data_IF_311164205844
#
_entry.id   IF_311164205844
#
_cell.length_a   1.000
_cell.length_b   1.000
_cell.length_c   1.000
_cell.angle_alpha   90.00
_cell.angle_beta   90.00
_cell.angle_gamma   90.00
#
_symmetry.space_group_name_H-M   'P 1'
#
loop_
_entity.id
_entity.type
_entity.pdbx_description
1 polymer ?
#
# COMPACT_ATOMS: atom_id res chain seq x y z
N UNK A 1 -15.39 35.29 65.11
CA UNK A 1 -14.26 36.69 64.39
C UNK A 1 -13.55 34.91 63.64
N UNK A 2 -14.24 34.49 62.26
CA UNK A 2 -13.91 34.86 61.22
C UNK A 2 -12.61 33.46 60.87
N UNK A 3 -12.58 33.34 59.66
CA UNK A 3 -13.28 33.32 58.39
C UNK A 3 -12.43 31.83 57.59
N UNK A 4 -13.07 31.73 56.84
CA UNK A 4 -13.19 31.09 55.50
C UNK A 4 -12.35 29.53 54.97
N UNK A 5 -12.67 28.69 54.81
CA UNK A 5 -12.53 27.61 53.84
C UNK A 5 -11.03 28.09 52.38
N UNK A 6 -10.08 27.25 52.41
CA UNK A 6 -9.62 27.55 51.05
C UNK A 6 -8.98 25.93 51.01
N UNK A 7 -9.21 24.75 50.18
CA UNK A 7 -9.30 24.27 48.69
C UNK A 7 -7.58 23.93 48.63
N UNK A 8 -7.00 23.47 48.31
CA UNK A 8 -6.32 22.73 46.99
C UNK A 8 -6.03 21.12 47.10
N UNK A 9 -7.09 20.93 46.27
CA UNK A 9 -6.85 19.51 45.61
C UNK A 9 -5.86 19.17 44.50
N UNK A 10 -5.02 18.13 45.53
CA UNK A 10 -3.51 17.72 44.58
C UNK A 10 -4.42 16.99 43.18
N UNK A 11 -4.01 17.82 42.14
CA UNK A 11 -3.91 17.45 40.79
C UNK A 11 -3.17 15.97 40.61
N UNK A 12 -3.60 15.05 40.18
CA UNK A 12 -3.32 13.74 39.68
C UNK A 12 -3.12 14.70 38.12
N UNK A 13 -2.02 14.47 38.19
CA UNK A 13 -1.52 14.87 36.61
C UNK A 13 -1.65 13.94 35.89
N UNK A 14 -2.82 13.31 35.02
CA UNK A 14 -2.75 12.48 34.06
C UNK A 14 -1.65 12.72 33.21
N UNK A 15 -0.58 11.66 33.12
CA UNK A 15 0.30 11.40 31.98
C UNK A 15 -0.44 11.96 30.96
N UNK A 16 -0.04 12.72 29.81
CA UNK A 16 -0.44 13.00 27.96
C UNK A 16 -0.73 11.10 27.69
N UNK A 17 -2.46 11.59 27.36
CA UNK A 17 -2.91 10.50 26.52
C UNK A 17 -1.76 9.93 25.05
N UNK A 18 -1.19 8.68 26.06
CA UNK A 18 -0.78 7.88 24.63
C UNK A 18 -1.97 6.99 24.50
N UNK A 19 -2.94 7.74 23.10
CA UNK A 19 -3.67 7.01 22.50
C UNK A 19 -3.02 5.48 21.91
N UNK A 20 -3.35 5.07 22.71
CA UNK A 20 -3.72 3.56 21.88
C UNK A 20 -4.34 3.36 21.09
N UNK A 21 -4.29 4.16 20.08
CA UNK A 21 -4.87 3.73 18.62
C UNK A 21 -5.39 2.25 18.77
N UNK A 22 -6.62 2.06 18.19
CA UNK A 22 -7.02 0.30 18.13
C UNK A 22 -6.67 -0.02 16.83
N UNK A 23 -6.29 -0.80 16.71
CA UNK A 23 -5.31 -1.22 15.37
C UNK A 23 -6.33 -1.36 14.31
N UNK A 24 -5.72 -0.76 12.89
CA UNK A 24 -6.50 -0.45 11.61
C UNK A 24 -6.50 -1.99 11.14
N UNK A 25 -7.56 -1.84 10.60
CA UNK A 25 -8.15 -3.48 10.28
C UNK A 25 -6.93 -3.19 8.43
N UNK A 26 -6.20 -4.54 8.81
CA UNK A 26 -5.87 -4.98 7.50
C UNK A 26 -5.83 -6.22 6.93
N UNK A 27 -6.53 -5.89 5.95
CA UNK A 27 -7.12 -7.07 4.90
C UNK A 27 -6.13 -7.31 3.74
N UNK A 28 -5.40 -8.78 4.02
CA UNK A 28 -4.10 -9.21 2.74
C UNK A 28 -5.10 -9.97 1.55
N UNK A 29 -4.63 -10.00 0.47
CA UNK A 29 -5.03 -11.15 -0.14
C UNK A 29 -3.10 -11.77 -0.52
N UNK A 30 -3.07 -12.84 -0.40
CA UNK A 30 -2.29 -13.38 -0.52
C UNK A 30 -2.57 -14.67 -1.86
N UNK A 31 -0.84 -14.89 -2.27
CA UNK A 31 -1.46 -16.10 -3.43
C UNK A 31 -0.22 -16.21 -4.39
N UNK A 32 -0.05 -17.43 -5.22
CA UNK A 32 0.95 -16.98 -6.21
C UNK A 32 0.34 -16.29 -7.38
N UNK A 33 1.44 -16.36 -8.08
CA UNK A 33 1.67 -15.22 -9.35
C UNK A 33 0.74 -16.05 -10.18
N UNK A 34 -0.38 -15.00 -11.01
CA UNK A 34 -1.23 -15.25 -11.31
C UNK A 34 -3.01 -15.48 -10.96
N UNK A 35 -2.86 -16.15 -9.92
CA UNK A 35 -3.71 -16.58 -9.04
C UNK A 35 -5.02 -15.86 -9.43
N UNK A 36 -5.09 -15.02 -9.78
CA UNK A 36 -6.41 -13.51 -9.88
C UNK A 36 -6.71 -12.91 -8.79
N UNK A 37 -5.04 -12.20 -7.35
CA UNK A 37 -5.78 -11.22 -6.78
C UNK A 37 -6.34 -10.11 -6.49
N UNK A 38 -5.38 -9.40 -8.12
CA UNK A 38 -5.55 -8.09 -8.74
C UNK A 38 -7.18 -8.21 -9.07
N UNK A 39 -7.74 -9.48 -9.66
CA UNK A 39 -9.18 -9.83 -10.21
C UNK A 39 -10.10 -9.37 -8.95
N UNK A 40 -9.43 -10.25 -8.14
CA UNK A 40 -10.63 -10.03 -6.79
C UNK A 40 -10.44 -8.88 -6.18
N UNK A 41 -9.52 -8.17 -5.76
CA UNK A 41 -9.20 -6.20 -5.49
C UNK A 41 -9.94 -5.80 -5.89
N UNK A 42 -9.70 -5.94 -7.62
CA UNK A 42 -10.56 -5.05 -8.76
C UNK A 42 -12.06 -5.39 -8.00
N UNK A 43 -12.82 -6.38 -8.08
CA UNK A 43 -14.34 -6.45 -8.04
C UNK A 43 -14.51 -6.10 -6.31
N UNK A 44 -13.81 -6.00 -5.54
CA UNK A 44 -14.46 -5.93 -4.06
C UNK A 44 -14.02 -4.45 -4.39
N UNK A 45 -13.15 -3.46 -5.01
CA UNK A 45 -13.15 -2.06 -5.34
C UNK A 45 -14.87 -1.62 -5.89
N UNK A 46 -14.79 -2.57 -7.22
CA UNK A 46 -16.17 -2.09 -8.08
C UNK A 46 -17.23 -2.24 -6.96
N UNK A 47 -17.19 -3.30 -6.36
CA UNK A 47 -18.45 -3.40 -5.23
C UNK A 47 -18.39 -2.31 -4.06
N UNK A 48 -17.52 -1.95 -3.63
CA UNK A 48 -17.61 -0.87 -2.67
C UNK A 48 -17.86 0.63 -3.36
N UNK A 49 -17.49 0.93 -4.39
CA UNK A 49 -17.98 2.02 -5.33
C UNK A 49 -19.51 1.74 -5.79
N UNK A 50 -20.00 0.75 -5.83
CA UNK A 50 -21.33 0.90 -6.20
C UNK A 50 -22.06 0.53 -4.66
N UNK A 51 -22.31 -0.09 -3.98
CA UNK A 51 -22.48 -0.15 -2.79
C UNK A 51 -22.56 1.30 -1.84
N UNK A 52 -20.90 1.70 -2.12
CA UNK A 52 -20.71 2.98 -1.07
C UNK A 52 -20.52 4.19 -1.81
N UNK A 53 -20.58 4.63 -2.52
CA UNK A 53 -20.00 5.78 -4.21
C UNK A 53 -19.55 7.09 -2.91
N UNK A 54 -19.87 6.83 -1.46
CA UNK A 54 -19.06 8.43 -0.70
C UNK A 54 -17.61 7.95 0.16
N UNK A 55 -17.35 6.54 -0.42
CA UNK A 55 -16.28 6.38 0.63
C UNK A 55 -15.08 6.91 -0.95
N UNK A 56 -14.10 7.50 0.13
CA UNK A 56 -12.97 8.07 -0.80
C UNK A 56 -11.82 6.97 -0.43
N UNK A 57 -11.85 6.36 -1.52
CA UNK A 57 -11.19 5.04 -1.39
C UNK A 57 -9.86 6.08 -2.48
N UNK A 58 -8.20 5.42 -1.59
CA UNK A 58 -7.10 5.66 -2.30
C UNK A 58 -6.13 4.43 -2.57
N UNK A 59 -5.42 4.77 -3.46
CA UNK A 59 -3.97 3.99 -3.93
C UNK A 59 -4.09 3.41 -5.37
N UNK A 60 -3.44 2.27 -4.83
CA UNK A 60 -2.87 1.90 -7.04
C UNK A 60 -3.26 0.14 -6.93
N UNK A 61 -3.52 0.03 -8.30
CA UNK A 61 -3.61 -1.63 -8.72
C UNK A 61 -2.24 -1.27 -9.49
N UNK A 62 -2.04 -3.10 -9.72
CA UNK A 62 -0.80 -3.28 -10.57
C UNK A 62 -1.50 -4.34 -11.67
N UNK A 63 -1.04 -4.10 -13.27
CA UNK A 63 -1.60 -4.56 -14.61
C UNK A 63 -0.26 -5.12 -15.29
N UNK A 64 -0.83 -6.76 -15.71
CA UNK A 64 0.31 -6.84 -16.24
C UNK A 64 -0.33 -7.25 -17.85
N UNK A 65 0.68 -6.22 -18.36
CA UNK A 65 1.01 -6.03 -19.93
C UNK A 65 1.18 -6.78 -20.43
N UNK A 66 0.51 -7.44 -21.50
CA UNK A 66 1.06 -8.88 -22.45
C UNK A 66 0.74 -8.24 -24.14
N UNK A 67 1.67 -8.11 -24.67
CA UNK A 67 1.70 -8.68 -26.35
C UNK A 67 1.52 -9.88 -27.01
N UNK A 68 0.72 -9.95 -27.74
CA UNK A 68 -0.25 -11.18 -28.50
C UNK A 68 -0.12 -11.99 -26.85
N UNK A 69 0.84 -13.15 -26.42
CA UNK A 69 0.35 -14.46 -25.16
C UNK A 69 1.94 -13.87 -24.33
N UNK A 70 2.66 -13.01 -24.67
CA UNK A 70 3.58 -12.76 -24.07
C UNK A 70 3.47 -11.65 -23.19
N UNK A 71 3.78 -12.27 -21.70
CA UNK A 71 4.13 -11.12 -20.72
C UNK A 71 5.37 -10.17 -20.78
N UNK A 72 4.79 -8.78 -21.48
CA UNK A 72 6.08 -7.65 -21.70
C UNK A 72 6.37 -6.76 -20.80
N UNK A 73 5.50 -6.77 -19.94
CA UNK A 73 5.83 -5.98 -18.79
C UNK A 73 4.52 -5.58 -17.78
N UNK A 74 4.58 -4.70 -17.17
CA UNK A 74 3.58 -4.32 -15.69
C UNK A 74 3.66 -2.87 -15.41
N UNK A 75 2.10 -2.50 -15.41
CA UNK A 75 2.28 -0.88 -15.35
C UNK A 75 1.01 -0.56 -13.82
N UNK A 76 1.42 0.33 -12.90
CA UNK A 76 0.95 1.14 -12.18
C UNK A 76 -0.31 1.62 -12.53
N UNK A 77 -1.27 1.41 -12.17
CA UNK A 77 -2.85 2.16 -12.19
C UNK A 77 -4.02 2.60 -11.09
N UNK A 78 -3.76 4.09 -11.09
CA UNK A 78 -4.31 4.79 -10.23
C UNK A 78 -5.72 4.47 -9.86
N UNK A 79 -6.65 4.59 -8.94
CA UNK A 79 -8.03 4.88 -8.90
C UNK A 79 -8.91 5.65 -9.52
N UNK A 80 -8.35 6.83 -9.84
CA UNK A 80 -8.71 7.08 -11.16
C UNK A 80 -8.52 7.22 -12.47
N UNK A 81 -7.84 6.46 -12.86
CA UNK A 81 -7.15 5.50 -13.90
C UNK A 81 -5.92 5.82 -14.59
N UNK A 82 -5.04 7.14 -14.02
CA UNK A 82 -3.72 7.03 -14.45
C UNK A 82 -3.48 6.26 -14.41
N UNK A 83 -2.07 6.02 -15.60
CA UNK A 83 -0.57 4.77 -15.66
C UNK A 83 0.34 4.97 -15.75
N UNK A 84 1.07 4.20 -15.33
CA UNK A 84 2.99 4.51 -15.58
C UNK A 84 3.27 3.05 -15.61
N UNK A 85 4.30 2.99 -16.48
CA UNK A 85 4.85 2.21 -15.91
C UNK A 85 5.56 1.16 -15.32
N UNK A 86 5.39 0.07 -14.31
CA UNK A 86 6.31 -0.58 -13.44
C UNK A 86 7.53 -1.23 -13.65
N UNK A 87 7.25 -1.84 -14.53
CA UNK A 87 8.28 -2.81 -14.99
C UNK A 87 8.08 -3.29 -17.03
N UNK A 88 9.08 -3.51 -17.54
CA UNK A 88 8.86 -3.56 -18.61
C UNK A 88 9.85 -4.63 -19.44
N UNK A 89 9.88 -5.93 -20.19
CA UNK A 89 10.84 -6.58 -20.74
C UNK A 89 11.74 -6.24 -21.65
N UNK A 90 11.58 -4.77 -22.25
CA UNK A 90 12.09 -4.20 -23.86
C UNK A 90 12.85 -3.06 -22.72
N UNK A 91 13.84 -2.66 -23.60
CA UNK A 91 14.50 -1.20 -23.54
C UNK A 91 13.94 -0.26 -23.64
N UNK A 92 13.34 0.39 -22.40
CA UNK A 92 12.28 1.69 -22.66
C UNK A 92 13.18 2.66 -23.24
N UNK A 93 14.76 3.24 -22.56
CA UNK A 93 15.31 4.08 -22.80
C UNK A 93 16.88 3.92 -22.65
N UNK A 94 18.13 4.88 -23.06
CA UNK A 94 19.28 4.57 -22.56
C UNK A 94 18.71 4.13 -20.76
N UNK A 95 18.75 4.72 -20.21
CA UNK A 95 18.45 5.02 -18.83
C UNK A 95 18.48 3.53 -18.28
N UNK A 96 17.41 2.64 -18.87
CA UNK A 96 16.55 1.41 -18.56
C UNK A 96 17.60 0.59 -18.19
N UNK A 97 18.94 0.74 -18.94
CA UNK A 97 20.22 -0.50 -18.49
C UNK A 97 20.84 -0.43 -17.00
N UNK A 98 20.47 0.86 -16.51
CA UNK A 98 20.83 0.85 -15.01
C UNK A 98 20.04 0.78 -14.31
N UNK A 99 18.51 0.47 -14.46
CA UNK A 99 17.21 0.07 -13.79
C UNK A 99 17.62 -1.41 -13.20
N UNK A 100 17.14 -1.48 -11.57
CA UNK A 100 16.87 -2.67 -11.15
C UNK A 100 15.90 -4.12 -11.73
N UNK A 101 16.46 -4.86 -11.62
CA UNK A 101 15.71 -6.37 -12.51
C UNK A 101 15.09 -7.39 -11.50
N UNK A 102 13.56 -7.75 -12.04
CA UNK A 102 13.58 -8.80 -12.19
C UNK A 102 13.25 -9.56 -12.47
N UNK A 103 14.25 -10.53 -13.01
CA UNK A 103 14.38 -11.72 -13.83
C UNK A 103 14.39 -10.86 -15.20
N UNK A 104 13.70 -10.86 -16.40
CA UNK A 104 13.81 -10.20 -17.62
C UNK A 104 13.47 -8.84 -17.67
N UNK A 105 12.86 -8.19 -16.43
CA UNK A 105 11.54 -7.15 -16.07
C UNK A 105 13.17 -6.17 -15.76
N UNK A 106 12.80 -4.92 -16.62
CA UNK A 106 13.41 -3.99 -15.70
C UNK A 106 12.20 -2.73 -14.85
N UNK A 107 12.61 -2.07 -13.55
CA UNK A 107 11.87 -1.86 -13.00
C UNK A 107 11.96 -0.27 -13.13
N UNK A 108 11.27 0.40 -13.71
CA UNK A 108 11.25 1.87 -13.82
C UNK A 108 10.15 2.80 -12.42
N UNK A 109 11.38 2.72 -11.48
CA UNK A 109 11.20 3.21 -9.89
C UNK A 109 10.80 4.98 -10.02
N UNK A 110 10.81 5.50 -11.40
CA UNK A 110 10.90 6.59 -11.15
C UNK A 110 9.03 6.84 -11.86
N UNK A 111 8.66 6.35 -12.57
CA UNK A 111 7.24 5.87 -12.97
C UNK A 111 6.39 5.72 -12.40
N UNK A 112 7.13 4.46 -11.19
CA UNK A 112 6.49 3.50 -10.08
C UNK A 112 5.86 5.09 -9.03
N UNK A 113 6.93 5.73 -8.82
CA UNK A 113 7.19 6.39 -7.48
C UNK A 113 6.12 7.87 -8.25
N UNK A 114 6.43 8.56 -9.28
CA UNK A 114 5.48 9.63 -9.23
C UNK A 114 3.62 9.24 -9.87
N UNK A 115 3.35 8.13 -9.65
CA UNK A 115 1.79 7.80 -9.73
C UNK A 115 1.63 6.95 -8.23
N UNK A 116 2.26 6.13 -7.71
CA UNK A 116 1.98 5.46 -6.47
C UNK A 116 1.72 6.09 -5.73
N UNK A 117 3.23 6.71 -5.03
CA UNK A 117 3.38 7.86 -3.74
C UNK A 117 2.43 8.50 -3.59
N UNK A 118 1.87 9.66 -4.42
CA UNK A 118 0.85 10.82 -3.98
C UNK A 118 -0.45 9.64 -3.51
N UNK A 119 -0.74 8.89 -3.79
CA UNK A 119 -1.56 7.73 -4.04
C UNK A 119 -1.97 7.37 -2.27
N UNK A 120 -0.58 7.17 -1.82
CA UNK A 120 -0.78 6.57 -0.57
C UNK A 120 -0.16 7.56 0.88
N UNK A 121 -0.82 9.04 0.75
CA UNK A 121 -0.76 10.27 1.96
C UNK A 121 -1.42 10.11 2.15
N UNK A 122 -1.49 9.18 3.70
CA UNK A 122 -2.90 9.56 4.70
C UNK A 122 -3.44 11.05 5.09
N UNK A 123 -4.55 11.52 4.03
CA UNK A 123 -5.15 12.50 4.35
C UNK A 123 -6.30 12.25 5.12
N UNK A 124 -7.14 13.47 5.67
CA UNK A 124 -8.28 13.45 6.52
C UNK A 124 -9.26 13.13 5.51
N UNK A 125 -10.18 12.64 5.72
CA UNK A 125 -11.47 12.39 4.73
C UNK A 125 -11.08 10.83 3.87
N UNK A 126 -9.92 10.45 3.82
CA UNK A 126 -9.83 8.74 3.57
C UNK A 126 -10.56 7.54 4.31
N UNK A 127 -11.11 6.92 3.45
CA UNK A 127 -12.00 5.67 4.11
C UNK A 127 -11.18 4.72 3.92
N UNK A 128 -10.70 4.09 2.72
CA UNK A 128 -9.89 2.90 2.76
C UNK A 128 -8.24 3.35 1.67
N UNK A 129 -7.82 2.60 1.84
CA UNK A 129 -6.46 2.33 0.93
C UNK A 129 -6.47 0.74 0.26
N UNK A 130 -6.06 1.02 -0.87
CA UNK A 130 -5.97 -0.36 -1.77
C UNK A 130 -4.85 -0.40 -2.45
N UNK A 131 -3.94 -1.58 -2.11
CA UNK A 131 -2.37 -1.60 -2.29
C UNK A 131 -1.87 -3.00 -3.70
N UNK A 132 -2.53 -2.95 -4.37
CA UNK A 132 -2.01 -4.48 -5.24
C UNK A 132 -1.17 -3.76 -5.74
N UNK A 133 0.32 -4.46 -5.86
CA UNK A 133 0.50 -5.91 -4.82
C UNK A 133 1.85 -4.58 -3.75
N UNK A 134 2.09 -5.46 -2.82
CA UNK A 134 3.41 -5.07 -2.12
C UNK A 134 4.10 -6.56 -2.27
N UNK A 135 5.11 -6.04 -3.29
CA UNK A 135 6.06 -7.03 -4.06
C UNK A 135 7.43 -6.74 -4.12
N UNK A 136 8.27 -7.29 -4.70
CA UNK A 136 9.69 -7.50 -4.91
C UNK A 136 9.79 -5.70 -5.95
N UNK A 137 9.14 -5.68 -6.91
CA UNK A 137 9.18 -4.71 -7.73
C UNK A 137 8.61 -3.11 -7.12
N UNK A 138 7.59 -3.43 -6.60
CA UNK A 138 7.20 -2.12 -5.67
C UNK A 138 8.55 -1.45 -4.92
N UNK A 139 8.73 -2.64 -4.00
CA UNK A 139 10.06 -2.64 -3.29
C UNK A 139 11.33 -1.90 -3.37
N UNK A 140 11.51 -1.82 -5.15
CA UNK A 140 12.99 -1.10 -5.19
C UNK A 140 12.93 0.40 -5.43
N UNK A 141 11.46 0.75 -4.66
CA UNK A 141 11.41 2.15 -4.07
C UNK A 141 11.25 2.30 -2.96
N UNK A 142 12.53 3.12 -2.54
CA UNK A 142 13.08 3.72 -0.89
C UNK A 142 12.00 3.83 -0.43
N UNK A 143 11.22 4.65 -0.90
CA UNK A 143 10.05 5.76 -0.74
C UNK A 143 9.12 4.67 -0.31
N UNK A 144 8.32 3.64 -1.08
CA UNK A 144 7.28 3.14 -1.15
C UNK A 144 6.58 2.34 0.73
N UNK A 145 7.72 1.50 1.12
CA UNK A 145 7.71 0.70 2.20
C UNK A 145 7.40 1.93 3.15
N UNK A 146 8.00 2.83 3.55
CA UNK A 146 7.98 3.89 4.71
C UNK A 146 6.55 4.40 4.44
N UNK A 147 6.10 4.51 3.33
CA UNK A 147 4.51 4.93 2.62
C UNK A 147 3.53 4.13 3.07
N UNK A 148 3.69 2.99 2.80
CA UNK A 148 2.86 1.87 3.34
C UNK A 148 2.61 1.89 4.74
N UNK A 149 4.09 1.63 5.36
CA UNK A 149 3.92 1.48 7.12
C UNK A 149 3.49 2.54 7.62
N UNK A 150 3.42 4.21 6.88
CA UNK A 150 2.57 5.21 7.85
C UNK A 150 1.00 4.97 7.53
N UNK A 151 0.37 4.49 6.56
CA UNK A 151 -0.78 3.90 6.16
C UNK A 151 -1.17 2.92 7.58
N UNK A 152 -0.37 1.96 7.82
CA UNK A 152 -0.67 0.91 8.81
C UNK A 152 -0.37 1.11 10.19
N UNK A 153 0.16 2.51 9.99
CA UNK A 153 0.39 3.14 11.72
C UNK A 153 -0.83 4.38 11.95
N UNK A 154 -1.76 4.78 10.58
CA UNK A 154 -2.32 5.33 10.70
C UNK A 154 -4.17 4.38 11.05
N UNK A 155 -5.14 4.96 11.45
CA UNK A 155 -6.27 4.46 11.90
C UNK A 155 -7.30 3.75 10.57
N UNK A 156 -6.70 4.36 8.99
CA UNK A 156 -7.32 3.76 8.24
C UNK A 156 -7.27 2.68 7.91
N UNK A 157 -8.51 1.39 7.21
CA UNK A 157 -8.27 0.46 6.68
C UNK A 157 -7.55 0.39 5.37
N UNK A 158 -6.74 -0.74 5.76
CA UNK A 158 -6.09 -1.20 3.65
C UNK A 158 -6.57 -2.24 3.62
N UNK A 159 -6.60 -2.76 1.92
CA UNK A 159 -7.25 -3.69 1.56
C UNK A 159 -5.39 -3.94 0.81
N UNK A 160 -4.71 -4.48 0.92
CA UNK A 160 -3.51 -5.30 0.19
C UNK A 160 -3.17 -6.23 -0.18
N UNK A 161 -2.65 -6.59 -1.64
CA UNK A 161 -2.01 -8.03 -1.84
C UNK A 161 -0.21 -8.09 -1.67
N UNK A 162 0.06 -9.48 -1.51
CA UNK A 162 1.18 -9.61 -1.04
C UNK A 162 1.48 -10.82 -2.23
N UNK A 163 2.33 -11.43 -3.09
CA UNK A 163 2.35 -12.19 -3.70
C UNK A 163 3.16 -13.71 -2.50
N UNK A 164 3.29 -14.69 -3.01
CA UNK A 164 3.83 -15.60 -2.32
C UNK A 164 4.78 -16.33 -3.48
N UNK A 165 6.01 -16.33 -3.44
CA UNK A 165 6.97 -16.48 -4.17
C UNK A 165 6.57 -18.08 -4.58
N UNK A 166 6.62 -18.37 -5.98
CA UNK A 166 6.90 -20.36 -6.44
C UNK A 166 7.38 -21.15 -5.52
N UNK A 167 8.78 -19.99 -5.54
CA UNK A 167 10.10 -20.63 -5.14
C UNK A 167 11.06 -19.62 -3.94
N UNK A 168 11.51 -19.99 -2.53
CA UNK A 168 12.11 -19.84 -2.36
C UNK A 168 11.80 -18.02 -1.81
N UNK A 169 12.68 -17.48 -0.32
CA UNK A 169 12.03 -16.24 -0.49
C UNK A 169 12.89 -15.09 -1.18
N UNK A 170 11.76 -14.41 -1.93
CA UNK A 170 12.14 -12.81 -2.69
C UNK A 170 11.33 -11.62 -2.20
N UNK A 171 10.40 -11.56 -0.65
CA UNK A 171 9.71 -10.30 -0.53
C UNK A 171 10.95 -10.40 0.95
N UNK A 172 11.17 -9.40 1.43
CA UNK A 172 11.85 -9.28 2.99
C UNK A 172 11.08 -10.24 4.01
N UNK A 173 11.13 -11.29 4.69
CA UNK A 173 10.45 -11.75 5.34
C UNK A 173 9.73 -10.98 6.61
N UNK A 174 10.67 -9.79 6.95
CA UNK A 174 10.01 -9.14 7.67
C UNK A 174 8.42 -7.72 7.60
N UNK A 175 8.54 -8.04 5.96
CA UNK A 175 7.44 -7.21 5.51
C UNK A 175 6.11 -7.79 5.64
N UNK A 176 6.39 -9.39 4.72
CA UNK A 176 5.09 -10.22 4.92
C UNK A 176 4.37 -10.81 6.31
N UNK A 177 5.71 -10.72 7.03
CA UNK A 177 5.29 -10.98 8.99
C UNK A 177 4.78 -9.62 9.71
N UNK A 178 4.84 -8.76 9.38
CA UNK A 178 4.30 -6.70 9.83
C UNK A 178 3.26 -6.80 9.16
N UNK A 179 2.76 -7.47 7.99
CA UNK A 179 1.59 -6.79 7.69
C UNK A 179 0.75 -7.93 8.13
N UNK A 180 1.30 -9.59 8.22
CA UNK A 180 0.52 -10.50 8.86
C UNK A 180 -0.03 -10.57 10.14
N UNK A 181 0.86 -10.14 10.91
CA UNK A 181 0.94 -9.79 12.42
C UNK A 181 -0.01 -8.86 12.66
N UNK A 182 -0.93 -7.90 11.78
CA UNK A 182 -1.63 -6.74 11.74
C UNK A 182 -2.86 -7.17 11.21
N UNK A 183 -3.25 -7.85 10.63
CA UNK A 183 -4.14 -8.53 9.39
C UNK A 183 -5.41 -9.63 10.45
#
# INVERSE_FOLDING_TARGET
MCDRAQNCSRLRSNPPHAMATAPSKCFIVTGPPGIGKTTLVMRVLESLKTSHPHLNIRGFYTREVREASERVGFEVVTLDGRRGTLASSTVLSAESFRWPSVGKYKVDVASFESLALPELQVKEGTDLFIIDEVGKMELFSSSFFPAVLKILESNIPILASIPIPKFGRDIPGGIQSLLCDRS
#
